data_IF_435605314693
#
_entry.id   IF_435605314693
#
_cell.length_a   1.000
_cell.length_b   1.000
_cell.length_c   1.000
_cell.angle_alpha   90.00
_cell.angle_beta   90.00
_cell.angle_gamma   90.00
#
_symmetry.space_group_name_H-M   'P 1'
#
loop_
_entity.id
_entity.type
_entity.pdbx_description
1 polymer ?
#
# COMPACT_ATOMS: atom_id res chain seq x y z
N UNK A 1 -75.01 6.62 -49.25
CA UNK A 1 -76.07 6.65 -48.59
C UNK A 1 -76.14 6.77 -47.03
N UNK A 2 -76.54 8.24 -46.76
CA UNK A 2 -76.87 8.77 -45.34
C UNK A 2 -76.27 7.92 -43.86
N UNK A 3 -75.98 8.62 -43.40
CA UNK A 3 -76.46 9.58 -42.56
C UNK A 3 -76.61 8.89 -40.97
N UNK A 4 -76.35 9.75 -39.89
CA UNK A 4 -76.36 10.32 -39.19
C UNK A 4 -75.73 10.23 -37.70
N UNK A 5 -74.60 11.43 -37.53
CA UNK A 5 -75.24 11.80 -35.95
C UNK A 5 -75.57 11.51 -35.13
N UNK A 6 -74.98 11.29 -33.89
CA UNK A 6 -75.26 11.88 -32.79
C UNK A 6 -73.98 12.68 -31.68
N UNK A 7 -73.74 13.71 -31.25
CA UNK A 7 -73.14 14.20 -30.02
C UNK A 7 -73.16 13.64 -28.62
N UNK A 8 -72.83 13.83 -27.78
CA UNK A 8 -72.28 14.22 -26.14
C UNK A 8 -70.88 13.52 -26.17
N UNK A 9 -70.78 13.93 -25.14
CA UNK A 9 -70.18 15.41 -24.55
C UNK A 9 -69.51 14.72 -23.36
N UNK A 10 -68.36 15.81 -22.96
CA UNK A 10 -67.65 16.40 -22.04
C UNK A 10 -67.30 15.24 -20.65
N UNK A 11 -65.53 14.98 -20.20
CA UNK A 11 -65.38 15.87 -19.22
C UNK A 11 -64.09 15.68 -19.89
N UNK A 12 -63.13 16.67 -19.67
CA UNK A 12 -61.75 16.39 -19.58
C UNK A 12 -61.83 16.60 -18.19
N UNK A 13 -60.71 15.88 -17.40
CA UNK A 13 -60.51 15.67 -16.63
C UNK A 13 -58.60 15.55 -16.79
N UNK A 14 -58.09 17.11 -16.61
CA UNK A 14 -56.24 17.37 -16.87
C UNK A 14 -55.76 16.93 -15.30
N UNK A 15 -55.46 15.47 -15.45
CA UNK A 15 -54.75 15.41 -13.95
C UNK A 15 -53.10 15.74 -14.59
N UNK A 16 -52.86 16.84 -13.98
CA UNK A 16 -51.65 16.97 -13.96
C UNK A 16 -50.21 16.02 -13.17
N UNK A 17 -49.91 15.32 -13.61
CA UNK A 17 -48.88 14.43 -13.06
C UNK A 17 -47.93 15.87 -12.86
N UNK A 18 -47.13 16.71 -11.72
CA UNK A 18 -46.36 17.50 -11.51
C UNK A 18 -45.34 15.77 -11.14
N UNK A 19 -44.55 15.47 -12.29
CA UNK A 19 -43.21 14.91 -11.71
C UNK A 19 -42.19 15.58 -11.07
N UNK A 20 -42.45 15.50 -9.74
CA UNK A 20 -41.01 16.43 -9.00
C UNK A 20 -39.63 15.36 -9.29
N UNK A 21 -38.75 15.75 -10.37
CA UNK A 21 -37.62 15.09 -10.25
C UNK A 21 -36.98 15.83 -9.38
N UNK A 22 -36.93 15.69 -7.93
CA UNK A 22 -35.59 16.09 -7.19
C UNK A 22 -34.61 15.16 -7.52
N UNK A 23 -33.73 15.83 -8.30
CA UNK A 23 -32.65 16.14 -9.05
C UNK A 23 -31.93 16.47 -7.35
N UNK A 24 -31.82 14.71 -6.42
CA UNK A 24 -30.77 14.77 -5.35
C UNK A 24 -29.59 14.43 -6.38
N UNK A 25 -28.19 15.54 -6.55
CA UNK A 25 -26.95 15.76 -6.80
C UNK A 25 -26.31 15.18 -5.19
N UNK A 26 -27.19 14.03 -5.03
CA UNK A 26 -25.78 13.30 -3.81
C UNK A 26 -24.84 12.99 -4.03
N UNK A 27 -24.04 14.13 -4.24
CA UNK A 27 -22.68 13.15 -3.93
C UNK A 27 -22.55 12.57 -2.57
N UNK A 28 -22.80 11.03 -3.30
CA UNK A 28 -23.14 10.19 -1.98
C UNK A 28 -21.25 10.06 -1.22
N UNK A 29 -21.27 10.76 -0.13
CA UNK A 29 -20.42 11.00 0.98
C UNK A 29 -20.00 9.57 1.62
N UNK A 30 -18.91 8.62 0.69
CA UNK A 30 -18.63 7.02 1.03
C UNK A 30 -19.11 6.91 2.50
N UNK A 31 -19.67 6.64 3.14
CA UNK A 31 -20.31 6.44 4.33
C UNK A 31 -18.94 5.60 5.00
N UNK A 32 -18.92 5.37 6.14
CA UNK A 32 -17.81 4.57 7.02
C UNK A 32 -18.03 3.21 7.07
N UNK A 33 -17.54 1.90 6.98
CA UNK A 33 -17.75 0.92 6.42
C UNK A 33 -17.34 -0.08 7.81
N UNK A 34 -16.95 0.36 8.80
CA UNK A 34 -16.74 -0.25 9.92
C UNK A 34 -18.10 -1.16 10.04
N UNK A 35 -19.38 -0.79 10.31
CA UNK A 35 -20.74 -1.92 10.91
C UNK A 35 -20.50 -2.96 9.52
N UNK A 36 -20.60 -2.60 8.13
CA UNK A 36 -20.41 -3.97 7.28
C UNK A 36 -19.41 -4.89 7.53
N UNK A 37 -18.08 -4.56 7.91
CA UNK A 37 -16.91 -5.36 7.94
C UNK A 37 -17.41 -5.92 9.56
N UNK A 38 -17.91 -5.62 10.31
CA UNK A 38 -18.50 -6.06 11.82
C UNK A 38 -19.59 -7.10 11.11
N UNK A 39 -20.61 -6.96 10.31
CA UNK A 39 -21.92 -7.76 9.57
C UNK A 39 -21.26 -8.82 9.09
N UNK A 40 -20.37 -8.41 7.90
CA UNK A 40 -19.82 -9.44 7.29
C UNK A 40 -18.69 -10.37 7.76
N UNK A 41 -18.17 -10.26 9.17
CA UNK A 41 -17.33 -10.79 9.55
C UNK A 41 -15.78 -10.96 8.63
N UNK A 42 -15.36 -10.42 7.70
CA UNK A 42 -14.50 -10.04 6.54
C UNK A 42 -14.17 -8.53 6.53
N UNK A 43 -12.73 -8.27 5.91
CA UNK A 43 -12.11 -7.38 5.25
C UNK A 43 -11.15 -7.99 4.64
N UNK A 44 -11.02 -7.19 3.17
CA UNK A 44 -9.90 -7.72 2.22
C UNK A 44 -8.54 -6.75 2.16
N UNK A 45 -7.81 -6.60 2.32
CA UNK A 45 -6.34 -6.25 2.32
C UNK A 45 -5.59 -6.77 1.01
N UNK A 46 -5.40 -5.29 0.34
CA UNK A 46 -4.37 -5.75 -0.77
C UNK A 46 -2.80 -5.63 -0.60
N UNK A 47 -2.10 -6.60 -0.99
CA UNK A 47 -0.50 -6.76 -0.99
C UNK A 47 0.28 -7.16 -1.93
N UNK A 48 1.33 -6.53 -2.04
CA UNK A 48 2.38 -7.70 -3.41
C UNK A 48 2.80 -8.62 -2.27
N UNK A 49 2.33 -9.31 -2.84
CA UNK A 49 2.86 -11.19 -2.32
C UNK A 49 4.60 -11.29 -3.13
N UNK A 50 5.15 -10.61 -2.83
CA UNK A 50 6.79 -11.03 -3.30
C UNK A 50 7.64 -10.14 -2.25
N UNK A 51 6.64 -8.85 -1.33
CA UNK A 51 7.51 -8.21 -0.31
C UNK A 51 7.86 -8.44 0.94
N UNK A 52 9.30 -9.37 0.72
CA UNK A 52 9.09 -9.60 1.65
C UNK A 52 10.18 -8.68 2.66
N UNK A 53 10.30 -8.77 4.16
CA UNK A 53 9.11 -9.74 5.47
C UNK A 53 8.14 -9.53 5.76
N UNK A 54 7.20 -8.70 4.57
CA UNK A 54 6.10 -7.91 5.29
C UNK A 54 4.79 -8.54 4.72
N UNK A 55 5.13 -9.03 3.83
CA UNK A 55 3.87 -10.22 3.25
C UNK A 55 4.16 -10.47 1.92
N UNK A 56 3.79 -12.26 2.24
CA UNK A 56 4.65 -12.55 0.92
C UNK A 56 3.75 -14.25 0.83
N UNK A 57 4.11 -14.61 -0.63
CA UNK A 57 3.51 -15.97 -1.03
C UNK A 57 4.70 -16.75 -0.24
N UNK A 58 4.38 -18.38 0.09
CA UNK A 58 5.33 -19.08 0.73
C UNK A 58 5.26 -19.79 -0.37
N UNK A 59 5.96 -21.49 -0.70
CA UNK A 59 6.12 -22.22 -2.24
C UNK A 59 4.93 -23.34 -1.59
N UNK A 60 4.02 -23.17 -0.73
CA UNK A 60 2.62 -24.00 -0.86
C UNK A 60 1.47 -23.19 -0.75
N UNK A 61 2.14 -21.80 -1.13
CA UNK A 61 0.61 -21.03 -1.79
C UNK A 61 0.15 -20.09 -0.58
N UNK A 62 0.50 -20.49 0.58
CA UNK A 62 -0.10 -19.49 1.70
C UNK A 62 0.97 -18.34 1.85
N UNK A 63 0.29 -17.26 2.52
CA UNK A 63 0.41 -15.71 2.58
C UNK A 63 1.41 -15.88 4.02
N UNK A 64 2.04 -15.27 4.28
CA UNK A 64 2.91 -15.19 5.45
C UNK A 64 3.61 -13.26 5.47
N UNK A 65 3.96 -13.41 6.89
CA UNK A 65 4.77 -12.27 6.84
C UNK A 65 4.56 -11.26 8.14
N UNK A 66 5.43 -10.24 8.33
CA UNK A 66 5.24 -9.10 9.47
C UNK A 66 3.80 -8.69 9.61
N UNK A 67 3.42 -8.20 8.51
CA UNK A 67 1.99 -7.04 8.34
C UNK A 67 1.15 -7.78 8.35
N UNK A 68 1.85 -9.50 7.55
CA UNK A 68 0.19 -10.58 7.77
C UNK A 68 -0.23 -11.29 9.22
N UNK A 69 0.52 -11.55 9.91
CA UNK A 69 0.91 -11.56 11.29
C UNK A 69 0.07 -10.38 12.24
N UNK A 70 0.62 -9.11 11.84
CA UNK A 70 -0.50 -7.99 12.42
C UNK A 70 -1.43 -7.68 11.88
N UNK A 71 -1.79 -7.67 10.89
CA UNK A 71 -3.58 -7.74 10.37
C UNK A 71 -4.50 -8.98 11.10
N UNK A 72 -3.84 -10.02 11.32
CA UNK A 72 -4.41 -10.98 11.59
C UNK A 72 -4.79 -10.93 13.22
N UNK A 73 -3.73 -10.46 14.25
CA UNK A 73 -3.84 -10.05 15.40
C UNK A 73 -4.53 -8.61 15.63
N UNK A 74 -4.80 -7.59 14.56
CA UNK A 74 -5.41 -6.77 14.84
C UNK A 74 -7.01 -6.77 15.00
N UNK A 75 -7.28 -7.70 13.47
CA UNK A 75 -8.43 -7.68 13.15
C UNK A 75 -9.47 -8.92 14.25
N UNK A 76 -8.65 -10.15 14.28
CA UNK A 76 -8.66 -11.10 15.74
C UNK A 76 -9.90 -10.38 16.81
N UNK A 77 -9.20 -9.59 17.53
CA UNK A 77 -9.63 -8.60 18.90
C UNK A 77 -10.73 -8.06 17.96
N UNK A 78 -11.42 -8.04 16.81
CA UNK A 78 -12.68 -7.88 16.24
C UNK A 78 -13.77 -9.47 15.93
N UNK A 79 -13.11 -9.93 15.81
CA UNK A 79 -13.59 -11.62 15.75
C UNK A 79 -14.03 -11.07 13.89
N UNK A 80 -13.08 -10.49 13.40
CA UNK A 80 -13.43 -10.24 11.61
C UNK A 80 -12.30 -11.22 10.81
N UNK A 81 -12.21 -11.37 9.74
CA UNK A 81 -11.60 -12.38 9.34
C UNK A 81 -11.03 -11.43 8.25
N UNK A 82 -9.63 -11.90 8.00
CA UNK A 82 -9.15 -11.21 6.90
C UNK A 82 -9.10 -11.84 5.65
N UNK A 83 -8.75 -11.13 4.56
CA UNK A 83 -9.07 -12.31 3.13
C UNK A 83 -7.89 -11.33 2.64
N UNK A 84 -6.72 -12.12 1.99
CA UNK A 84 -5.65 -11.22 1.72
C UNK A 84 -5.37 -11.41 -0.47
N UNK A 85 -5.53 -10.29 -0.88
CA UNK A 85 -5.87 -10.23 -2.13
C UNK A 85 -4.26 -9.92 -2.54
N UNK A 86 -3.74 -10.00 -3.74
CA UNK A 86 -2.69 -10.05 -4.28
C UNK A 86 -2.99 -9.03 -4.95
N UNK A 87 -1.91 -7.82 -5.38
CA UNK A 87 -2.46 -6.85 -5.95
C UNK A 87 -1.07 -6.58 -6.83
N UNK A 88 -1.45 -5.89 -8.48
CA UNK A 88 -0.13 -5.16 -8.47
C UNK A 88 -0.17 -3.72 -7.93
N UNK A 89 1.38 -3.95 -7.28
CA UNK A 89 1.73 -2.61 -6.35
C UNK A 89 1.31 -0.80 -6.94
N UNK A 90 1.70 -0.76 -7.95
CA UNK A 90 1.33 0.32 -8.80
C UNK A 90 0.24 0.46 -9.11
N UNK A 91 -1.30 -0.54 -9.00
CA UNK A 91 -2.61 0.14 -9.04
C UNK A 91 -3.19 -0.27 -7.78
N UNK A 92 -2.62 -0.06 -6.30
CA UNK A 92 -3.30 -0.37 -4.99
C UNK A 92 -3.67 0.95 -4.58
N UNK A 93 -3.94 2.15 -5.04
CA UNK A 93 -4.69 2.73 -4.65
C UNK A 93 -5.89 2.64 -5.45
N UNK A 94 -5.70 2.67 -6.47
CA UNK A 94 -7.01 2.18 -7.66
C UNK A 94 -7.99 0.99 -7.18
N UNK A 95 -7.44 0.19 -6.36
CA UNK A 95 -7.63 -1.24 -6.13
C UNK A 95 -8.79 -1.05 -4.98
N UNK A 96 -8.07 -0.09 -4.00
CA UNK A 96 -9.13 0.92 -2.59
C UNK A 96 -10.03 1.46 -3.23
N UNK A 97 -9.76 2.26 -3.67
CA UNK A 97 -10.90 3.51 -4.46
C UNK A 97 -12.06 2.86 -5.01
N UNK A 98 -11.77 2.01 -5.86
CA UNK A 98 -12.97 0.81 -6.58
C UNK A 98 -13.44 -0.38 -5.31
N UNK A 99 -13.13 -0.47 -4.22
CA UNK A 99 -13.60 -1.27 -3.45
C UNK A 99 -13.48 -2.61 -3.73
N UNK A 100 -12.49 -2.96 -4.94
CA UNK A 100 -11.43 -4.72 -4.87
C UNK A 100 -11.14 -4.95 -3.06
N UNK A 101 -10.24 -4.31 -2.94
CA UNK A 101 -9.56 -4.28 -1.80
C UNK A 101 -10.30 -2.85 -0.55
N UNK A 102 -10.12 -3.24 0.74
CA UNK A 102 -10.48 -2.57 1.97
C UNK A 102 -9.50 -1.87 2.42
N UNK A 103 -8.16 -1.80 2.58
CA UNK A 103 -7.22 -1.56 3.16
C UNK A 103 -6.30 -2.28 2.21
N UNK A 104 -5.01 -1.35 2.35
CA UNK A 104 -3.34 -1.03 1.25
C UNK A 104 -2.77 -1.34 2.77
N UNK A 105 -2.44 -2.59 2.77
CA UNK A 105 -1.08 -3.30 4.08
C UNK A 105 -0.20 -3.81 3.70
N UNK A 106 1.03 -3.20 3.49
CA UNK A 106 2.40 -4.21 3.41
C UNK A 106 3.60 -3.00 3.08
N UNK A 107 3.82 -2.78 4.07
CA UNK A 107 5.24 -1.65 3.94
C UNK A 107 4.38 -0.47 3.44
N UNK A 108 3.44 -0.39 3.71
CA UNK A 108 2.82 1.72 2.98
C UNK A 108 3.37 2.07 3.27
N UNK A 109 4.45 3.11 3.35
CA UNK A 109 5.00 4.42 3.13
C UNK A 109 3.77 5.78 3.35
N UNK A 110 3.84 6.37 4.21
CA UNK A 110 2.97 7.53 4.23
C UNK A 110 4.26 8.61 3.94
N UNK A 111 3.32 8.97 2.59
CA UNK A 111 3.94 9.97 1.68
C UNK A 111 2.79 11.49 1.14
N UNK A 112 3.04 12.48 1.23
CA UNK A 112 2.34 13.61 1.01
C UNK A 112 1.05 13.53 -0.17
N UNK A 113 2.25 12.67 -1.48
CA UNK A 113 0.77 12.67 -2.36
C UNK A 113 -0.19 11.25 -2.09
N UNK A 114 0.72 10.36 -0.88
CA UNK A 114 -0.35 8.85 -0.73
C UNK A 114 -1.65 9.69 0.25
N UNK A 115 -1.24 10.89 1.39
CA UNK A 115 -2.20 11.69 1.93
C UNK A 115 -3.47 12.12 1.14
N UNK A 116 -2.80 12.93 0.06
CA UNK A 116 -4.34 12.77 -0.62
C UNK A 116 -4.90 11.88 -0.93
N UNK A 117 -4.79 10.67 -1.05
CA UNK A 117 -5.77 9.23 -1.91
C UNK A 117 -6.32 8.58 -0.79
N UNK A 118 -5.64 8.72 0.19
CA UNK A 118 -6.19 7.34 1.54
C UNK A 118 -6.10 8.46 2.81
N UNK A 119 -6.41 7.12 3.61
CA UNK A 119 -6.61 7.82 5.16
C UNK A 119 -5.88 6.46 5.61
N UNK A 120 -4.60 7.28 6.41
CA UNK A 120 -3.25 6.69 6.84
C UNK A 120 -4.15 6.34 8.40
N UNK A 121 -3.86 5.19 9.03
CA UNK A 121 -3.01 4.76 10.49
C UNK A 121 -2.19 5.54 11.15
N UNK A 122 -1.91 5.44 12.76
CA UNK A 122 -0.87 5.64 13.11
C UNK A 122 0.47 4.73 12.33
N UNK A 123 1.51 5.72 12.44
CA UNK A 123 2.48 4.35 11.89
C UNK A 123 3.22 3.64 12.69
N UNK A 124 3.02 2.72 12.09
CA UNK A 124 3.79 1.34 12.89
C UNK A 124 5.22 0.78 12.84
N UNK A 125 5.76 1.35 11.96
CA UNK A 125 7.92 0.60 12.04
C UNK A 125 7.69 2.03 10.83
N UNK A 126 9.36 2.24 11.29
CA UNK A 126 10.18 3.29 10.49
C UNK A 126 10.56 2.34 9.30
N UNK A 127 10.99 2.86 8.25
CA UNK A 127 12.01 2.77 7.05
C UNK A 127 12.60 3.55 6.60
N UNK A 128 13.64 2.71 5.71
CA UNK A 128 14.27 4.40 4.57
C UNK A 128 14.66 3.62 3.55
N UNK A 129 14.74 4.60 2.52
CA UNK A 129 15.19 4.08 0.86
C UNK A 129 16.35 3.75 1.34
N UNK A 130 17.16 2.90 0.54
CA UNK A 130 18.34 2.73 0.14
C UNK A 130 18.77 2.27 -0.98
N UNK A 131 20.04 2.13 -1.87
CA UNK A 131 20.70 2.06 -2.97
C UNK A 131 21.35 0.11 -2.51
N UNK A 132 21.28 -0.59 -3.19
CA UNK A 132 21.82 -1.60 -3.29
C UNK A 132 22.46 -2.38 -4.23
N UNK A 133 23.76 -2.09 -4.11
CA UNK A 133 24.67 -2.18 -5.41
C UNK A 133 25.68 -3.52 -4.81
N UNK A 134 26.46 -4.24 -6.09
CA UNK A 134 27.04 -5.21 -5.79
C UNK A 134 28.26 -4.63 -5.69
N UNK A 135 29.13 -5.55 -4.28
CA UNK A 135 30.61 -4.88 -4.22
C UNK A 135 31.12 -4.95 -5.50
N UNK A 136 31.08 -6.04 -6.18
CA UNK A 136 32.33 -6.30 -7.83
C UNK A 136 31.64 -4.75 -8.49
N UNK A 137 30.73 -3.87 -8.15
CA UNK A 137 30.85 -2.75 -9.25
C UNK A 137 31.54 -1.44 -8.78
N UNK A 138 32.14 -1.63 -7.42
CA UNK A 138 32.90 -0.76 -6.69
C UNK A 138 31.95 0.41 -6.92
N UNK A 139 30.86 0.40 -6.76
CA UNK A 139 29.53 1.59 -6.25
C UNK A 139 29.42 1.48 -5.20
N UNK A 140 29.89 2.39 -4.05
CA UNK A 140 29.90 2.35 -2.60
C UNK A 140 29.16 3.38 -1.98
N UNK A 141 28.61 4.69 -2.71
CA UNK A 141 28.21 5.82 -2.45
C UNK A 141 27.47 6.48 -3.54
N UNK A 142 26.78 7.12 -3.07
CA UNK A 142 25.43 8.17 -4.07
C UNK A 142 26.06 8.51 -5.50
N UNK A 143 27.20 8.77 -5.17
CA UNK A 143 27.96 9.46 -6.23
C UNK A 143 28.24 8.71 -7.26
N UNK A 144 28.84 7.54 -6.94
CA UNK A 144 29.39 6.39 -8.06
C UNK A 144 28.20 6.04 -8.77
N UNK A 145 27.11 6.55 -8.42
CA UNK A 145 25.48 5.83 -9.23
C UNK A 145 25.89 7.06 -10.64
N UNK A 146 26.82 8.29 -10.93
CA UNK A 146 27.43 8.94 -11.93
C UNK A 146 26.83 7.79 -13.32
N UNK A 147 25.80 8.53 -14.15
CA UNK A 147 25.59 7.82 -15.21
C UNK A 147 25.63 6.42 -15.17
N UNK A 148 24.57 5.82 -14.17
CA UNK A 148 24.84 4.08 -14.13
C UNK A 148 23.37 3.92 -14.27
N UNK A 149 22.77 2.66 -14.55
CA UNK A 149 21.37 2.43 -14.75
C UNK A 149 21.28 1.94 -13.23
N UNK A 150 19.96 2.87 -12.78
CA UNK A 150 19.22 2.77 -11.37
C UNK A 150 18.23 1.73 -11.76
N UNK A 151 17.28 0.85 -11.08
CA UNK A 151 16.22 0.23 -11.01
C UNK A 151 15.28 0.64 -9.53
N UNK A 152 14.03 0.45 -9.68
CA UNK A 152 12.84 1.15 -8.55
C UNK A 152 11.84 0.12 -9.20
N UNK A 153 11.44 -0.23 -7.98
CA UNK A 153 9.55 -0.58 -8.36
C UNK A 153 8.44 0.03 -8.62
N UNK A 154 7.77 0.17 -9.65
CA UNK A 154 6.60 0.65 -9.57
C UNK A 154 5.81 1.46 -8.66
N UNK A 155 5.98 2.52 -8.59
CA UNK A 155 4.51 2.87 -7.61
C UNK A 155 4.86 2.50 -6.45
N UNK A 156 6.43 2.22 -5.73
CA UNK A 156 7.10 2.36 -4.80
C UNK A 156 6.80 4.33 -4.41
N UNK A 157 7.02 3.98 -2.69
CA UNK A 157 7.62 5.75 -2.38
C UNK A 157 9.04 5.79 -2.48
N UNK A 158 9.93 4.85 -3.04
CA UNK A 158 11.66 5.43 -3.62
C UNK A 158 11.58 5.68 -4.58
N UNK A 159 10.85 5.38 -5.71
CA UNK A 159 10.54 5.78 -6.66
C UNK A 159 9.87 7.12 -6.84
N UNK A 160 8.90 7.24 -6.17
CA UNK A 160 8.31 8.59 -5.62
C UNK A 160 8.91 9.51 -5.25
N UNK A 161 9.92 9.65 -4.32
CA UNK A 161 10.99 10.32 -3.72
C UNK A 161 12.51 10.41 -4.43
N UNK A 162 12.25 9.55 -5.57
CA UNK A 162 13.55 9.80 -6.69
C UNK A 162 12.73 10.77 -7.32
N UNK A 163 11.40 10.74 -8.16
CA UNK A 163 10.84 11.95 -9.02
C UNK A 163 10.88 13.44 -8.41
N UNK A 164 10.48 13.17 -7.23
CA UNK A 164 10.09 14.51 -6.44
C UNK A 164 11.45 15.25 -5.72
N UNK A 165 12.77 14.65 -5.86
CA UNK A 165 14.07 15.01 -5.60
C UNK A 165 15.09 14.64 -6.10
N UNK A 166 15.18 15.20 -7.38
CA UNK A 166 15.41 14.61 -8.44
C UNK A 166 17.33 15.23 -8.03
N UNK A 167 17.69 16.37 -7.73
CA UNK A 167 18.81 16.60 -6.96
C UNK A 167 19.46 15.64 -6.18
N UNK A 168 19.20 14.60 -5.31
CA UNK A 168 19.75 13.58 -4.82
C UNK A 168 20.31 12.86 -5.46
N UNK A 169 19.20 12.28 -6.56
CA UNK A 169 19.55 10.90 -7.06
C UNK A 169 19.24 10.85 -8.48
N UNK A 170 18.35 11.42 -9.22
CA UNK A 170 17.64 11.76 -10.63
C UNK A 170 18.74 12.35 -11.15
N UNK A 171 19.28 13.30 -10.83
CA UNK A 171 20.12 13.90 -11.65
C UNK A 171 21.47 13.67 -12.12
N UNK A 172 21.89 12.13 -11.42
CA UNK A 172 23.17 12.00 -11.48
C UNK A 172 23.07 10.50 -11.97
N UNK A 173 22.24 9.77 -12.38
CA UNK A 173 21.83 7.98 -13.29
C UNK A 173 21.89 8.44 -14.12
N UNK A 174 22.13 6.95 -15.05
CA UNK A 174 21.90 7.49 -16.67
C UNK A 174 20.51 7.99 -17.24
N UNK A 175 20.67 8.93 -18.06
CA UNK A 175 19.11 9.03 -18.65
C UNK A 175 18.48 9.82 -17.71
N UNK A 176 18.68 10.28 -16.58
CA UNK A 176 17.53 11.20 -15.51
C UNK A 176 16.54 9.73 -14.94
N UNK A 177 16.70 8.61 -15.46
CA UNK A 177 15.28 8.04 -15.33
C UNK A 177 16.12 6.52 -14.25
N UNK A 178 15.15 5.73 -13.98
CA UNK A 178 15.32 4.79 -13.44
C UNK A 178 14.52 3.54 -14.28
N UNK A 179 14.78 2.24 -14.29
CA UNK A 179 13.90 1.13 -14.82
C UNK A 179 12.89 0.59 -14.03
N UNK A 180 12.16 0.61 -14.09
CA UNK A 180 10.72 0.64 -13.38
C UNK A 180 10.45 -1.20 -13.80
N UNK A 181 10.13 -1.70 -12.58
CA UNK A 181 9.72 -3.11 -12.24
C UNK A 181 8.60 -3.13 -11.65
N UNK A 182 7.66 -4.43 -11.80
CA UNK A 182 6.68 -4.86 -11.14
C UNK A 182 6.68 -4.81 -9.77
N UNK A 183 7.71 -6.01 -9.33
CA UNK A 183 8.54 -6.21 -8.15
C UNK A 183 9.77 -5.95 -7.87
N UNK A 184 10.05 -5.98 -6.49
CA UNK A 184 11.73 -5.96 -6.27
C UNK A 184 12.43 -7.30 -6.50
N UNK A 185 11.61 -8.25 -6.59
CA UNK A 185 12.12 -10.00 -7.06
C UNK A 185 13.01 -9.66 -8.36
N UNK A 186 12.10 -9.07 -9.39
CA UNK A 186 12.31 -8.76 -10.70
C UNK A 186 13.52 -8.05 -10.89
N UNK A 187 13.67 -6.63 -10.12
CA UNK A 187 14.23 -5.55 -9.77
C UNK A 187 16.16 -6.47 -9.39
N UNK A 188 16.23 -7.63 -8.56
CA UNK A 188 17.12 -7.91 -8.13
C UNK A 188 17.99 -9.33 -8.80
N UNK A 189 16.59 -9.60 -9.36
CA UNK A 189 17.43 -10.85 -10.54
C UNK A 189 18.17 -9.68 -11.44
N UNK A 190 17.75 -8.71 -12.14
CA UNK A 190 18.47 -7.74 -12.79
C UNK A 190 19.93 -7.38 -12.53
N UNK A 191 19.94 -6.59 -10.86
CA UNK A 191 20.77 -6.59 -10.64
C UNK A 191 21.99 -7.38 -10.33
N UNK A 192 21.50 -8.71 -9.97
CA UNK A 192 22.56 -10.18 -10.18
C UNK A 192 23.25 -9.91 -11.20
N UNK A 193 22.29 -10.30 -12.16
CA UNK A 193 22.69 -10.23 -13.52
C UNK A 193 23.45 -9.03 -14.79
N UNK A 194 23.83 -7.81 -13.64
CA UNK A 194 24.64 -6.73 -14.23
C UNK A 194 23.27 -5.80 -15.26
N UNK A 195 22.31 -6.30 -15.38
CA UNK A 195 21.05 -5.26 -16.18
C UNK A 195 21.07 -4.14 -15.50
N UNK A 196 21.07 -4.27 -14.46
CA UNK A 196 21.05 -2.52 -13.80
C UNK A 196 22.44 -2.47 -12.82
N UNK A 197 23.23 -1.45 -12.05
CA UNK A 197 24.05 -1.08 -11.92
C UNK A 197 23.67 -0.74 -10.17
N UNK A 198 22.41 -0.23 -9.85
CA UNK A 198 21.97 -0.18 -8.60
C UNK A 198 20.50 -0.03 -8.71
N UNK A 199 19.82 -0.88 -7.66
CA UNK A 199 18.30 -0.59 -7.01
C UNK A 199 18.09 0.01 -5.74
N UNK A 200 16.94 0.68 -6.09
CA UNK A 200 16.70 1.99 -4.91
C UNK A 200 15.35 1.00 -4.56
N UNK A 201 15.31 0.78 -3.26
CA UNK A 201 14.47 -0.06 -2.46
C UNK A 201 14.37 0.25 -0.84
N UNK A 202 12.95 -0.19 -0.41
CA UNK A 202 13.07 -0.39 0.74
C UNK A 202 14.31 -0.91 1.88
N UNK A 203 14.76 -0.31 3.19
CA UNK A 203 15.96 -0.87 3.96
C UNK A 203 15.24 -2.31 4.49
N UNK A 204 13.89 -2.30 4.59
CA UNK A 204 13.75 -3.79 5.57
C UNK A 204 13.56 -4.77 4.46
N UNK A 205 13.40 -4.37 3.04
CA UNK A 205 13.16 -5.71 2.13
C UNK A 205 14.90 -6.19 2.31
N UNK A 206 15.68 -5.12 1.51
CA UNK A 206 16.85 -5.51 0.75
C UNK A 206 17.54 -6.27 2.08
N UNK A 207 17.67 -5.66 3.46
CA UNK A 207 18.43 -6.62 4.58
C UNK A 207 18.05 -8.07 4.83
N UNK A 208 16.70 -7.92 4.73
CA UNK A 208 15.99 -9.33 5.11
C UNK A 208 16.03 -10.46 3.69
N UNK A 209 15.64 -10.03 2.66
CA UNK A 209 16.00 -10.52 1.38
C UNK A 209 18.05 -11.46 1.19
N UNK A 210 18.61 -10.30 1.44
CA UNK A 210 20.09 -10.59 1.34
C UNK A 210 20.46 -11.40 2.43
N UNK A 211 19.99 -11.72 3.73
CA UNK A 211 20.60 -12.22 4.22
C UNK A 211 19.83 -13.76 4.62
N UNK A 212 18.57 -13.83 3.97
CA UNK A 212 18.05 -14.82 3.87
C UNK A 212 18.70 -15.93 2.47
N UNK A 213 19.14 -15.15 1.58
CA UNK A 213 19.68 -16.07 0.72
C UNK A 213 21.17 -15.92 0.96
N UNK A 214 21.40 -15.47 1.83
CA UNK A 214 23.38 -15.88 2.66
C UNK A 214 24.19 -14.88 1.61
N UNK A 215 23.52 -13.88 1.15
CA UNK A 215 24.75 -13.20 0.13
C UNK A 215 24.56 -11.46 0.12
N UNK A 216 24.57 -11.15 1.49
CA UNK A 216 25.15 -9.84 1.97
C UNK A 216 25.97 -9.44 2.20
N UNK A 217 26.87 -10.16 1.94
CA UNK A 217 28.37 -9.92 1.98
C UNK A 217 28.89 -9.95 0.83
N UNK A 218 27.78 -9.88 -0.31
CA UNK A 218 28.51 -9.62 -1.64
C UNK A 218 27.78 -8.13 -1.98
N UNK A 219 26.97 -7.38 -1.11
CA UNK A 219 26.41 -6.06 -1.31
C UNK A 219 27.18 -4.92 -0.83
N UNK A 220 26.64 -3.99 -1.47
CA UNK A 220 27.12 -2.10 -0.56
C UNK A 220 25.18 -2.09 -0.19
N UNK A 221 24.85 -1.72 1.04
CA UNK A 221 23.49 -1.34 1.09
C UNK A 221 24.15 0.14 1.31
N UNK A 222 23.72 1.31 0.48
CA UNK A 222 23.98 2.40 0.62
C UNK A 222 22.61 3.51 1.29
N UNK A 223 22.70 4.31 2.21
CA UNK A 223 21.81 5.16 2.00
C UNK A 223 21.56 6.33 0.67
N UNK A 224 20.31 6.02 0.90
CA UNK A 224 19.95 7.01 -0.20
C UNK A 224 19.94 8.38 -0.27
N UNK A 225 20.13 8.94 0.70
CA UNK A 225 20.16 10.53 1.18
C UNK A 225 18.95 11.06 1.31
N UNK A 226 17.92 10.47 1.15
CA UNK A 226 16.07 10.54 1.46
C UNK A 226 15.75 10.77 2.48
N UNK A 227 14.62 11.26 3.03
CA UNK A 227 14.50 11.66 4.36
C UNK A 227 13.28 10.44 4.67
N UNK A 228 13.80 9.71 6.19
CA UNK A 228 13.24 8.78 6.77
C UNK A 228 11.71 8.34 6.38
N UNK A 229 11.18 7.49 6.08
CA UNK A 229 9.78 6.99 6.03
C UNK A 229 9.41 6.42 7.64
N UNK A 230 7.81 6.26 6.87
CA UNK A 230 7.42 5.06 7.88
C UNK A 230 5.98 4.60 7.33
N UNK A 231 6.15 3.66 7.92
CA UNK A 231 4.79 2.42 7.07
C UNK A 231 3.74 2.52 8.04
N UNK A 232 2.39 2.60 7.59
CA UNK A 232 1.19 2.79 7.63
C UNK A 232 0.60 1.96 7.18
N UNK A 233 -1.30 1.59 7.52
CA UNK A 233 -2.14 0.85 6.68
C UNK A 233 -2.80 2.32 6.23
N UNK A 234 -3.23 1.66 4.78
CA UNK A 234 -4.23 3.22 4.13
C UNK A 234 -5.81 2.04 3.92
N UNK A 235 -6.58 3.22 4.30
CA UNK A 235 -7.72 3.49 4.00
C UNK A 235 -8.97 4.18 3.69
N UNK A 236 -9.90 3.76 2.67
CA UNK A 236 -10.67 4.82 1.66
C UNK A 236 -10.87 6.08 3.02
N UNK A 237 -10.40 7.34 2.22
CA UNK A 237 -10.77 8.43 3.10
C UNK A 237 -11.98 8.33 3.96
N UNK A 238 -13.32 7.96 3.58
CA UNK A 238 -14.20 7.75 4.65
C UNK A 238 -14.52 6.55 5.51
N UNK A 239 -13.75 5.32 5.46
CA UNK A 239 -13.18 4.93 6.50
C UNK A 239 -12.80 5.15 8.04
N UNK A 240 -13.11 5.81 8.51
CA UNK A 240 -12.49 6.70 9.61
C UNK A 240 -12.69 5.86 10.54
N UNK A 241 -13.54 5.29 11.27
CA UNK A 241 -14.05 4.45 12.35
C UNK A 241 -12.98 3.01 12.01
N UNK A 242 -12.65 2.56 10.89
CA UNK A 242 -11.71 1.52 10.44
C UNK A 242 -10.26 1.81 10.92
N UNK A 243 -10.09 2.98 10.74
CA UNK A 243 -8.43 3.67 10.88
C UNK A 243 -8.50 3.93 12.90
N UNK A 244 -9.60 4.34 13.34
CA UNK A 244 -9.23 4.13 14.64
C UNK A 244 -9.27 2.97 15.09
N UNK A 245 -10.01 2.33 15.09
CA UNK A 245 -10.00 0.62 15.51
C UNK A 245 -8.28 -0.21 15.61
N UNK A 246 -7.82 0.13 14.24
CA UNK A 246 -6.85 -0.74 13.89
C UNK A 246 -5.63 -0.07 14.86
N UNK A 247 -5.98 1.79 14.93
CA UNK A 247 -4.87 2.36 15.89
C UNK A 247 -4.73 1.74 17.30
N UNK A 248 -6.61 1.73 17.44
CA UNK A 248 -6.44 1.62 19.19
C UNK A 248 -6.22 -0.57 19.32
N UNK A 249 -6.41 -0.81 18.39
CA UNK A 249 -5.53 -2.78 18.14
C UNK A 249 -4.00 -2.45 18.50
N UNK A 250 -3.13 -1.67 17.91
CA UNK A 250 -1.81 -1.68 18.11
C UNK A 250 -1.61 -1.06 18.80
N UNK A 251 -2.14 -0.11 19.66
CA UNK A 251 -1.93 0.37 21.11
C UNK A 251 -2.36 -0.96 22.18
N UNK A 252 -2.77 -1.60 21.86
CA UNK A 252 -3.32 -3.05 22.77
C UNK A 252 -2.46 -3.61 22.53
N UNK A 253 -2.51 -4.42 20.97
CA UNK A 253 -1.61 -5.38 20.83
C UNK A 253 -0.04 -4.97 21.17
N UNK A 254 0.14 -3.69 21.81
CA UNK A 254 1.68 -3.17 21.63
C UNK A 254 1.83 -3.73 23.45
N UNK A 255 0.79 -2.75 24.14
CA UNK A 255 0.56 -3.21 25.85
C UNK A 255 0.55 -4.71 26.22
N UNK A 256 -0.30 -5.87 25.46
CA UNK A 256 -0.40 -6.87 25.60
C UNK A 256 1.22 -7.69 25.37
N UNK A 257 1.86 -6.87 24.87
CA UNK A 257 3.14 -8.03 24.63
C UNK A 257 3.26 -8.50 22.82
N UNK A 258 2.07 -8.32 22.67
CA UNK A 258 1.83 -9.18 21.25
C UNK A 258 2.49 -8.73 19.61
N UNK A 259 2.56 -6.95 19.96
CA UNK A 259 3.30 -6.70 19.19
C UNK A 259 4.82 -6.91 18.76
N UNK A 260 4.94 -6.77 20.20
CA UNK A 260 6.67 -7.31 20.12
C UNK A 260 7.25 -8.63 20.16
N UNK A 261 6.09 -9.89 20.17
CA UNK A 261 6.21 -10.67 19.82
C UNK A 261 6.19 -11.25 18.38
N UNK A 262 5.66 -10.32 17.55
CA UNK A 262 5.59 -10.46 16.06
C UNK A 262 6.82 -9.54 15.74
N UNK A 263 6.73 -8.66 15.90
CA UNK A 263 8.36 -7.68 16.04
C UNK A 263 9.73 -8.82 16.04
N UNK A 264 9.71 -9.37 17.51
CA UNK A 264 11.18 -9.71 17.49
C UNK A 264 10.97 -11.28 16.61
N UNK A 265 9.37 -11.95 16.07
CA UNK A 265 9.90 -13.17 14.99
C UNK A 265 10.19 -13.00 14.31
N UNK A 266 10.16 -11.26 13.10
CA UNK A 266 10.97 -11.05 12.12
C UNK A 266 11.76 -10.30 12.03
N UNK A 267 12.02 -9.85 12.90
CA UNK A 267 13.15 -8.77 13.26
C UNK A 267 14.13 -8.93 13.68
N UNK A 268 14.23 -9.77 14.75
CA UNK A 268 14.77 -10.00 15.86
C UNK A 268 15.17 -8.96 17.21
N UNK A 269 14.28 -7.68 16.78
CA UNK A 269 13.80 -6.64 17.79
C UNK A 269 12.53 -6.29 17.90
N UNK A 270 12.26 -5.00 18.10
CA UNK A 270 11.32 -4.31 18.96
C UNK A 270 11.20 -3.31 17.73
N UNK A 271 10.53 -2.84 16.84
CA UNK A 271 10.27 -2.13 15.42
C UNK A 271 9.33 -1.37 15.84
N UNK A 272 8.51 -1.52 17.24
CA UNK A 272 7.60 -0.23 17.08
C UNK A 272 7.13 1.10 17.46
N UNK A 273 7.15 2.03 16.20
CA UNK A 273 7.18 3.46 16.57
C UNK A 273 6.67 4.05 17.86
N UNK A 274 6.65 5.37 17.86
CA UNK A 274 6.36 5.89 19.88
C UNK A 274 4.61 6.23 19.57
N UNK A 275 3.94 6.08 18.07
CA UNK A 275 2.70 6.22 17.92
C UNK A 275 2.00 4.79 17.99
N UNK A 276 2.65 3.66 17.98
CA UNK A 276 2.21 2.25 18.68
C UNK A 276 1.99 2.38 19.96
N UNK A 277 3.21 2.74 20.62
CA UNK A 277 3.52 2.76 22.11
C UNK A 277 2.86 3.41 23.15
N UNK A 278 1.93 4.58 22.70
CA UNK A 278 1.63 5.54 23.32
C UNK A 278 -0.41 5.23 22.98
#
# INVERSE_FOLDING_TARGET
>A
MNIKKMMLGALAFLTSLTLAACGSNDSATKSDNWTAYESEKSVTIGFDKTFVPMGFEQTDGSYTGFDIDLANAVFEKYGITVKWQPIDWDLKETELNNGNIDLIWNGYSITDERKEKVLFTNPYMDNQQIIVTKKSSNISQVSDMKDKILGAQAGSSGYSVFESQPAILKDIVQNNDASQYATFNEALIDLKNDRIDGLLIDRVYANYYLQQEGIIADYNIIDAGFENEAFAVGARKSDTTLVENINKAFAELYKEGKFQEISQKWFGEDVATDAVKN
#
